data_IF_150829146387
#
_entry.id   IF_150829146387
#
_cell.length_a   1.000
_cell.length_b   1.000
_cell.length_c   1.000
_cell.angle_alpha   90.00
_cell.angle_beta   90.00
_cell.angle_gamma   90.00
#
_symmetry.space_group_name_H-M   'P 1'
#
loop_
_entity.id
_entity.type
_entity.pdbx_description
1 polymer ?
#
# COMPACT_ATOMS: atom_id res chain seq x y z
N UNK A 1 -7.19 -28.54 -4.10
CA UNK A 1 -6.30 -27.91 -2.81
C UNK A 1 -6.38 -27.12 -2.59
N UNK A 2 -6.62 -26.80 -1.31
CA UNK A 2 -7.21 -25.49 -0.26
C UNK A 2 -5.93 -24.68 0.22
N UNK A 3 -6.57 -23.59 0.54
CA UNK A 3 -5.58 -22.55 1.07
C UNK A 3 -5.93 -21.83 2.17
N UNK A 4 -5.69 -21.73 2.89
CA UNK A 4 -5.81 -20.70 4.33
C UNK A 4 -4.88 -19.26 3.53
N UNK A 5 -6.01 -18.22 3.76
CA UNK A 5 -5.62 -16.55 3.79
C UNK A 5 -5.20 -15.97 5.30
N UNK A 6 -4.09 -15.59 5.68
CA UNK A 6 -4.10 -15.08 6.70
C UNK A 6 -3.51 -13.47 6.79
N UNK A 7 -4.42 -12.54 6.98
CA UNK A 7 -4.32 -11.33 6.92
C UNK A 7 -4.85 -10.45 8.40
N UNK A 8 -4.36 -9.32 8.72
CA UNK A 8 -5.04 -8.77 9.35
C UNK A 8 -6.49 -8.05 9.24
N UNK A 9 -7.06 -7.14 10.01
CA UNK A 9 -8.63 -7.17 9.65
C UNK A 9 -8.91 -5.73 8.73
N UNK A 10 -9.26 -6.65 7.67
CA UNK A 10 -9.69 -5.83 6.12
C UNK A 10 -10.73 -4.20 6.14
N UNK A 11 -11.19 -4.31 7.45
CA UNK A 11 -12.46 -3.04 7.54
C UNK A 11 -11.84 -1.74 7.56
N UNK A 12 -10.13 -1.77 8.28
CA UNK A 12 -9.65 -0.64 8.12
C UNK A 12 -9.70 0.04 6.97
N UNK A 13 -9.98 1.35 6.18
CA UNK A 13 -9.46 1.68 5.05
C UNK A 13 -7.93 2.12 4.98
N UNK A 14 -7.57 1.41 4.56
CA UNK A 14 -6.11 1.97 4.45
C UNK A 14 -4.90 1.42 2.93
N UNK A 15 -3.99 1.81 2.17
CA UNK A 15 -3.59 1.56 1.54
C UNK A 15 -3.40 -0.04 1.60
N UNK A 16 -3.20 -0.86 2.55
CA UNK A 16 -2.38 -1.57 2.73
C UNK A 16 -4.06 -2.89 2.76
N UNK A 17 -5.31 -2.18 2.97
CA UNK A 17 -6.25 -3.04 2.65
C UNK A 17 -6.48 -3.09 1.49
N UNK A 18 -6.16 -2.23 0.75
CA UNK A 18 -6.98 -2.70 -0.55
C UNK A 18 -5.84 -3.67 -1.28
N UNK A 19 -4.47 -3.70 -1.07
CA UNK A 19 -3.51 -4.68 -1.45
C UNK A 19 -4.20 -6.43 -0.44
N UNK A 20 -4.37 -6.55 0.67
CA UNK A 20 -5.39 -7.52 1.02
C UNK A 20 -6.26 -8.27 0.49
N UNK A 21 -7.27 -6.83 0.23
CA UNK A 21 -8.72 -7.30 -0.68
C UNK A 21 -8.37 -7.99 -2.18
N UNK A 22 -7.15 -7.76 -2.66
CA UNK A 22 -7.19 -7.79 -3.97
C UNK A 22 -6.32 -9.21 -4.23
N UNK A 23 -5.54 -9.55 -2.78
CA UNK A 23 -4.75 -10.72 -3.06
C UNK A 23 -5.84 -12.21 -2.47
N UNK A 24 -6.61 -11.86 -1.76
CA UNK A 24 -7.57 -12.07 -1.33
C UNK A 24 -8.64 -12.59 -2.79
N UNK A 25 -9.36 -11.50 -3.72
CA UNK A 25 -9.79 -12.31 -4.35
C UNK A 25 -9.22 -12.68 -5.63
N UNK A 26 -7.87 -12.41 -5.54
CA UNK A 26 -7.30 -13.33 -6.55
C UNK A 26 -6.94 -14.76 -6.39
N UNK A 27 -6.86 -15.28 -4.99
CA UNK A 27 -6.99 -16.54 -3.94
C UNK A 27 -7.89 -16.91 -4.52
N UNK A 28 -9.16 -16.39 -4.28
CA UNK A 28 -10.86 -16.79 -4.48
C UNK A 28 -10.91 -17.14 -6.01
N UNK A 29 -10.71 -16.54 -7.20
CA UNK A 29 -10.59 -16.29 -8.35
C UNK A 29 -9.28 -18.04 -8.51
N UNK A 30 -8.45 -18.25 -8.43
CA UNK A 30 -8.18 -19.29 -9.02
C UNK A 30 -7.90 -20.96 -7.95
N UNK A 31 -8.62 -20.44 -6.49
CA UNK A 31 -8.56 -22.33 -5.95
C UNK A 31 -10.51 -22.11 -5.72
N UNK A 32 -11.29 -21.19 -5.90
CA UNK A 32 -12.65 -21.16 -5.58
C UNK A 32 -12.61 -21.02 -4.06
N UNK A 33 -14.06 -20.42 -4.14
CA UNK A 33 -14.43 -20.25 -2.36
C UNK A 33 -14.22 -21.13 -1.60
N UNK A 34 -14.96 -22.40 -2.51
CA UNK A 34 -14.78 -23.59 -1.56
C UNK A 34 -13.58 -24.16 -0.67
N UNK A 35 -12.54 -23.56 -2.08
CA UNK A 35 -10.66 -23.78 -1.42
C UNK A 35 -10.02 -23.16 -0.17
N UNK A 36 -10.64 -22.17 -0.52
CA UNK A 36 -10.63 -20.43 0.63
C UNK A 36 -10.90 -20.69 1.67
N UNK A 37 -9.92 -20.64 2.70
CA UNK A 37 -10.64 -20.09 3.78
C UNK A 37 -9.27 -19.20 3.91
N UNK A 38 -10.21 -17.55 5.01
CA UNK A 38 -9.71 -16.34 5.34
C UNK A 38 -9.79 -16.74 6.81
N UNK A 39 -8.99 -16.25 7.62
CA UNK A 39 -8.33 -16.01 8.85
C UNK A 39 -8.03 -14.43 9.28
N UNK A 40 -8.96 -13.44 9.18
CA UNK A 40 -8.37 -12.07 10.07
C UNK A 40 -8.14 -12.03 11.48
N UNK A 41 -6.70 -11.53 11.42
CA UNK A 41 -6.34 -11.16 12.97
C UNK A 41 -7.11 -9.85 13.17
N UNK A 42 -7.17 -9.95 14.86
CA UNK A 42 -8.05 -8.94 15.37
C UNK A 42 -7.46 -9.01 17.26
N UNK A 43 -7.28 -7.49 17.28
CA UNK A 43 -7.43 -7.63 18.76
C UNK A 43 -8.54 -7.63 19.35
N UNK A 44 -8.74 -8.66 20.64
CA UNK A 44 -10.00 -9.30 21.11
C UNK A 44 -10.25 -8.41 22.34
N UNK A 45 -8.54 -7.97 22.83
CA UNK A 45 -8.68 -6.92 24.17
C UNK A 45 -8.33 -5.19 23.95
N UNK A 46 -9.01 -4.76 24.49
CA UNK A 46 -8.89 -3.06 24.43
C UNK A 46 -7.62 -2.72 25.39
N UNK A 47 -7.26 -3.87 26.05
CA UNK A 47 -5.64 -3.57 27.42
C UNK A 47 -4.89 -3.58 26.43
N UNK A 48 -4.15 -2.24 26.47
CA UNK A 48 -2.97 -1.82 25.89
C UNK A 48 -2.08 -2.70 26.79
N UNK A 49 -1.73 -3.22 28.14
CA UNK A 49 -0.72 -3.48 28.61
C UNK A 49 -0.63 -4.78 28.33
N UNK A 50 -1.84 -5.70 28.09
CA UNK A 50 -2.07 -7.29 27.45
C UNK A 50 -1.69 -7.10 26.41
N UNK A 51 -2.14 -6.34 25.48
CA UNK A 51 -1.88 -6.43 23.74
C UNK A 51 -0.18 -6.16 23.93
N UNK A 52 0.15 -5.44 24.36
CA UNK A 52 1.84 -4.87 24.69
C UNK A 52 2.62 -6.67 25.06
N UNK A 53 2.55 -7.39 25.98
CA UNK A 53 2.53 -8.46 26.15
C UNK A 53 2.44 -9.48 25.88
N UNK A 54 1.51 -9.70 24.70
CA UNK A 54 1.44 -10.54 23.99
C UNK A 54 2.36 -9.99 22.44
N UNK A 55 2.04 -8.76 22.40
CA UNK A 55 3.07 -8.63 20.82
C UNK A 55 4.40 -9.12 21.12
N UNK A 56 5.22 -8.69 22.14
CA UNK A 56 5.91 -9.32 23.12
C UNK A 56 6.76 -10.23 22.73
N UNK A 57 6.20 -11.37 23.75
CA UNK A 57 5.99 -13.00 24.41
C UNK A 57 5.76 -13.56 23.02
N UNK A 58 4.67 -13.50 22.33
CA UNK A 58 4.08 -14.17 21.01
C UNK A 58 4.95 -13.94 19.42
N UNK A 59 5.70 -12.48 19.83
CA UNK A 59 5.96 -12.05 18.60
C UNK A 59 5.02 -10.92 17.68
N UNK A 60 3.90 -11.21 18.25
CA UNK A 60 2.36 -10.81 17.84
C UNK A 60 2.75 -9.58 17.02
N UNK A 61 1.68 -9.47 16.10
CA UNK A 61 0.81 -8.60 15.20
C UNK A 61 -0.46 -8.42 15.08
N UNK A 62 -1.01 -7.49 14.96
CA UNK A 62 -2.84 -7.69 14.60
C UNK A 62 -3.59 -8.71 15.72
N UNK A 63 -2.89 -8.94 16.64
CA UNK A 63 -3.60 -9.74 17.58
C UNK A 63 -3.29 -11.09 17.34
N UNK A 64 -2.29 -10.96 16.90
CA UNK A 64 -1.54 -12.74 17.00
C UNK A 64 -1.33 -13.03 18.39
N UNK A 65 -1.95 -13.84 19.02
CA UNK A 65 -1.23 -14.47 20.23
C UNK A 65 -1.84 -16.39 20.80
N UNK A 66 -1.02 -16.38 21.34
CA UNK A 66 -0.89 -18.01 21.46
C UNK A 66 -2.48 -19.09 21.21
N UNK A 67 -3.43 -18.05 21.42
CA UNK A 67 -4.71 -18.71 21.59
C UNK A 67 -5.15 -18.54 19.72
N UNK A 68 -5.10 -17.50 18.87
CA UNK A 68 -5.20 -17.56 17.72
C UNK A 68 -4.10 -18.07 16.86
N UNK A 69 -2.74 -18.73 17.32
CA UNK A 69 -2.33 -19.78 16.98
C UNK A 69 -2.86 -21.18 16.83
N UNK A 70 -3.04 -21.44 17.44
CA UNK A 70 -3.82 -23.09 17.99
C UNK A 70 -5.08 -22.73 17.23
N UNK A 71 -5.52 -21.84 16.74
CA UNK A 71 -6.85 -21.62 16.27
C UNK A 71 -6.44 -22.21 14.58
N UNK A 72 -5.07 -21.10 14.15
CA UNK A 72 -4.55 -21.30 12.86
C UNK A 72 -4.63 -22.92 12.96
N UNK A 73 -3.43 -23.52 13.89
CA UNK A 73 -2.58 -24.77 13.53
C UNK A 73 -4.52 -25.88 13.51
N UNK A 74 -5.27 -25.58 14.41
CA UNK A 74 -6.22 -26.93 13.81
C UNK A 74 -6.95 -26.27 12.86
N UNK A 75 -7.24 -25.08 12.48
CA UNK A 75 -7.55 -24.92 10.47
C UNK A 75 -7.11 -25.56 10.27
N UNK A 76 -5.60 -25.43 9.88
CA UNK A 76 -4.86 -26.03 8.95
C UNK A 76 -4.89 -27.63 9.17
N UNK A 77 -5.16 -28.61 10.24
CA UNK A 77 -5.24 -29.58 10.50
C UNK A 77 -6.65 -30.30 10.13
N UNK A 78 -7.35 -29.66 10.73
CA UNK A 78 -9.05 -29.95 10.34
C UNK A 78 -9.29 -30.14 8.76
N UNK A 79 -8.66 -28.91 8.27
CA UNK A 79 -9.12 -28.94 6.82
C UNK A 79 -8.36 -29.14 5.58
N UNK A 80 -6.99 -29.74 5.93
CA UNK A 80 -5.97 -30.75 5.62
C UNK A 80 -5.81 -29.20 4.15
N UNK A 81 -4.91 -28.12 4.64
CA UNK A 81 -4.70 -27.44 4.43
C UNK A 81 -3.54 -27.55 3.44
N UNK A 82 -3.30 -27.16 2.09
CA UNK A 82 -1.92 -27.66 1.76
C UNK A 82 -0.83 -26.25 1.26
N UNK A 83 -2.01 -24.84 1.21
CA UNK A 83 -1.16 -23.60 1.57
C UNK A 83 -1.21 -22.66 2.42
N UNK A 84 -0.71 -21.97 2.60
CA UNK A 84 -0.67 -20.88 3.63
C UNK A 84 -0.10 -19.77 3.26
N UNK A 85 -1.24 -19.12 2.67
CA UNK A 85 -0.99 -17.14 2.37
C UNK A 85 -0.78 -16.58 3.64
N UNK A 86 0.13 -15.90 3.96
CA UNK A 86 0.66 -14.75 4.57
C UNK A 86 0.96 -13.64 4.41
N UNK A 87 -0.64 -12.90 4.82
CA UNK A 87 -0.11 -11.59 3.76
C UNK A 87 -0.14 -10.04 4.74
N UNK A 88 1.39 -10.77 5.45
CA UNK A 88 2.19 -9.56 5.80
C UNK A 88 3.32 -10.10 6.07
N UNK A 89 4.63 -9.74 5.95
CA UNK A 89 5.55 -9.94 6.77
C UNK A 89 6.03 -10.25 8.35
N UNK A 90 4.80 -9.28 8.99
CA UNK A 90 4.99 -9.51 10.17
C UNK A 90 4.57 -10.58 10.75
N UNK A 91 3.83 -11.54 10.42
CA UNK A 91 3.48 -12.78 10.15
C UNK A 91 4.30 -14.35 10.53
N UNK A 92 5.91 -13.64 10.51
CA UNK A 92 6.87 -14.70 9.96
C UNK A 92 6.91 -15.82 11.36
N UNK A 93 6.63 -15.35 12.17
CA UNK A 93 6.46 -16.07 13.60
C UNK A 93 5.62 -17.75 12.70
N UNK A 94 4.50 -17.66 12.49
CA UNK A 94 3.80 -18.56 11.56
C UNK A 94 4.18 -19.09 11.00
N UNK A 95 4.75 -18.49 9.72
CA UNK A 95 5.90 -19.08 8.67
C UNK A 95 6.69 -20.40 9.53
N UNK A 96 7.07 -19.95 10.67
CA UNK A 96 8.01 -20.72 11.35
C UNK A 96 7.54 -21.94 12.15
N UNK A 97 6.38 -21.64 12.83
CA UNK A 97 5.80 -22.63 13.61
C UNK A 97 5.04 -23.34 12.39
N UNK A 98 4.67 -23.55 11.61
CA UNK A 98 3.97 -23.50 10.15
C UNK A 98 4.78 -24.77 9.78
N UNK A 99 5.98 -24.32 9.07
CA UNK A 99 6.84 -25.39 8.71
C UNK A 99 7.62 -26.32 9.89
N UNK A 100 7.92 -25.63 10.90
CA UNK A 100 7.98 -26.96 11.94
C UNK A 100 7.17 -28.06 12.20
N UNK A 101 5.55 -27.71 12.23
CA UNK A 101 4.67 -28.93 12.59
C UNK A 101 3.86 -29.64 11.17
N UNK A 102 4.04 -28.85 10.43
CA UNK A 102 3.57 -29.73 8.96
C UNK A 102 4.47 -29.36 7.80
N UNK A 103 5.65 -29.89 7.76
CA UNK A 103 6.60 -29.86 6.27
C UNK A 103 5.82 -29.55 5.30
N UNK A 104 5.06 -30.55 4.83
CA UNK A 104 4.70 -30.77 3.68
C UNK A 104 3.74 -29.26 3.12
N UNK A 105 2.83 -28.47 4.21
CA UNK A 105 2.42 -27.41 4.18
C UNK A 105 3.16 -26.27 3.31
N UNK A 106 2.89 -26.20 1.96
CA UNK A 106 3.40 -24.78 1.49
C UNK A 106 3.35 -23.32 2.39
N UNK A 107 3.75 -22.70 2.32
CA UNK A 107 4.63 -20.97 3.28
C UNK A 107 4.17 -20.03 1.73
N UNK A 108 3.27 -19.01 1.66
CA UNK A 108 3.55 -18.10 0.44
C UNK A 108 3.45 -16.30 1.87
N UNK A 109 4.63 -15.98 1.51
CA UNK A 109 4.22 -14.78 2.64
C UNK A 109 4.40 -13.41 1.65
N UNK A 110 3.77 -12.38 1.67
CA UNK A 110 3.59 -11.23 1.11
C UNK A 110 3.71 -9.86 2.06
N UNK A 111 4.94 -9.43 1.05
CA UNK A 111 5.69 -8.15 2.05
C UNK A 111 4.68 -6.81 1.45
N UNK A 112 4.02 -6.18 2.27
CA UNK A 112 3.39 -5.02 1.36
C UNK A 112 4.57 -3.33 1.81
N UNK A 113 5.93 -4.20 2.40
CA UNK A 113 6.98 -3.22 2.62
C UNK A 113 7.70 -3.85 3.71
N UNK A 114 8.83 -3.45 4.12
CA UNK A 114 9.67 -3.71 4.69
C UNK A 114 9.58 -2.90 6.35
N UNK A 115 8.70 -3.61 6.75
CA UNK A 115 8.51 -3.19 7.89
C UNK A 115 8.94 -2.43 9.17
N UNK A 116 9.80 -3.37 8.77
CA UNK A 116 11.23 -3.08 10.04
C UNK A 116 11.70 -1.80 9.85
N UNK A 117 12.13 -1.19 8.39
CA UNK A 117 12.39 -0.04 8.16
C UNK A 117 11.29 1.01 8.27
N UNK A 118 10.41 0.78 7.96
CA UNK A 118 9.35 1.79 8.21
C UNK A 118 9.01 2.08 9.45
N UNK A 119 8.98 1.01 10.82
CA UNK A 119 9.27 1.65 12.23
C UNK A 119 10.40 2.12 12.80
N UNK A 120 11.57 1.90 12.16
CA UNK A 120 12.64 2.55 12.43
C UNK A 120 12.63 3.94 11.81
N UNK A 121 11.92 4.37 10.98
CA UNK A 121 11.76 5.39 10.30
C UNK A 121 11.15 6.03 10.92
N UNK A 122 9.83 5.46 11.44
CA UNK A 122 8.95 6.74 12.12
C UNK A 122 9.83 6.79 13.47
N UNK A 123 10.21 5.83 14.58
CA UNK A 123 10.70 6.02 15.70
C UNK A 123 11.61 7.36 15.43
N UNK A 124 12.39 7.66 14.60
CA UNK A 124 13.45 8.83 14.32
C UNK A 124 12.58 9.80 14.36
N UNK A 125 11.16 9.45 13.78
CA UNK A 125 11.03 11.39 13.94
C UNK A 125 9.51 11.23 14.90
N UNK A 126 9.61 10.53 14.93
CA UNK A 126 8.42 10.90 16.63
C UNK A 126 8.70 10.45 18.05
N UNK A 127 9.91 9.51 17.94
CA UNK A 127 10.48 9.31 19.18
C UNK A 127 9.41 8.39 19.63
N UNK A 128 8.13 7.74 19.15
CA UNK A 128 7.71 6.75 20.28
C UNK A 128 7.83 5.91 20.29
N UNK A 129 7.98 5.31 22.12
CA UNK A 129 8.13 3.74 22.22
C UNK A 129 7.09 2.64 21.54
N UNK A 130 5.88 3.13 21.26
CA UNK A 130 5.29 2.09 20.11
C UNK A 130 6.54 1.62 18.79
N UNK A 131 6.94 2.09 17.82
CA UNK A 131 7.44 1.93 16.99
C UNK A 131 9.13 1.72 17.66
N UNK A 132 9.94 1.67 19.10
CA UNK A 132 10.75 1.58 19.41
C UNK A 132 10.79 -0.11 19.72
N UNK A 133 10.24 -1.07 20.26
CA UNK A 133 9.99 -2.27 20.73
C UNK A 133 9.19 -2.70 19.24
N UNK A 134 8.21 -2.16 18.29
CA UNK A 134 7.96 -2.62 16.63
C UNK A 134 9.04 -3.03 15.60
N UNK A 135 9.64 -2.22 15.86
CA UNK A 135 11.09 -2.53 14.94
C UNK A 135 11.61 -4.13 15.09
N UNK A 136 12.08 -4.13 16.50
CA UNK A 136 12.92 -5.63 16.72
C UNK A 136 12.31 -6.62 16.16
N UNK A 137 10.57 -6.67 16.63
CA UNK A 137 9.51 -7.46 16.14
C UNK A 137 9.60 -7.69 15.11
N UNK A 138 9.81 -6.64 14.53
CA UNK A 138 9.16 -6.62 12.76
C UNK A 138 10.82 -7.31 11.76
N UNK A 139 11.84 -6.84 12.81
CA UNK A 139 13.33 -7.44 12.28
C UNK A 139 12.93 -9.08 12.11
N UNK A 140 12.61 -9.65 13.31
CA UNK A 140 12.75 -10.97 13.48
C UNK A 140 11.29 -11.43 12.76
N UNK A 141 10.25 -11.04 12.71
CA UNK A 141 9.39 -11.86 11.79
C UNK A 141 9.96 -11.67 10.17
N UNK A 142 10.35 -10.79 9.64
CA UNK A 142 10.73 -10.53 8.48
C UNK A 142 11.88 -11.52 7.80
N UNK A 143 12.62 -11.96 9.40
CA UNK A 143 13.67 -12.68 8.94
C UNK A 143 13.20 -14.60 9.26
N UNK A 144 12.06 -14.71 9.95
CA UNK A 144 11.35 -15.91 9.88
C UNK A 144 10.56 -15.98 9.04
N UNK A 145 9.85 -14.96 8.28
CA UNK A 145 9.18 -15.13 6.89
C UNK A 145 10.18 -15.61 5.25
N UNK A 146 11.26 -14.65 5.40
CA UNK A 146 12.77 -14.87 4.65
C UNK A 146 13.04 -16.52 4.68
N UNK A 147 12.84 -16.65 5.69
CA UNK A 147 13.55 -18.25 6.24
C UNK A 147 12.87 -19.36 5.85
N UNK A 148 11.38 -19.39 6.32
CA UNK A 148 10.66 -19.99 6.41
C UNK A 148 9.80 -20.54 5.42
N UNK A 149 9.08 -19.36 4.63
CA UNK A 149 8.11 -19.10 3.34
C UNK A 149 9.12 -19.96 2.06
N UNK A 150 8.00 -20.94 1.72
CA UNK A 150 8.66 -21.31 0.26
C UNK A 150 8.44 -20.02 -1.19
N UNK A 151 8.01 -19.32 -0.63
CA UNK A 151 7.67 -17.96 -1.45
C UNK A 151 7.45 -16.85 -1.06
N UNK A 152 8.36 -16.11 -1.41
CA UNK A 152 8.51 -14.68 -0.81
C UNK A 152 7.91 -13.57 -1.37
N UNK A 153 7.32 -13.24 -2.36
CA UNK A 153 6.35 -11.99 -2.47
C UNK A 153 6.81 -10.40 -2.24
N UNK A 154 7.12 -9.25 -2.79
CA UNK A 154 7.45 -7.95 -2.90
C UNK A 154 6.38 -6.82 -3.63
N UNK A 155 6.21 -6.24 -3.49
CA UNK A 155 5.79 -4.78 -4.43
C UNK A 155 6.26 -4.70 -5.15
N UNK A 156 7.40 -4.39 -4.79
CA UNK A 156 8.97 -3.89 -6.25
C UNK A 156 10.35 -4.13 -5.86
N UNK A 157 11.28 -3.68 -6.55
CA UNK A 157 12.24 -3.91 -6.94
C UNK A 157 13.01 -3.51 -5.53
N UNK A 158 12.55 -2.23 -5.23
CA UNK A 158 13.86 -1.78 -3.85
C UNK A 158 13.41 -2.61 -2.48
N UNK A 159 12.17 -2.96 -2.33
CA UNK A 159 11.85 -3.75 -1.61
C UNK A 159 12.48 -5.61 -1.44
N UNK A 160 12.52 -5.86 -2.54
CA UNK A 160 13.18 -7.17 -2.78
C UNK A 160 15.15 -6.94 -2.33
N UNK A 161 15.02 -5.80 -2.83
CA UNK A 161 17.05 -5.49 -2.89
C UNK A 161 16.89 -5.14 -1.27
N UNK A 162 15.99 -4.49 -0.58
CA UNK A 162 16.10 -4.74 0.83
C UNK A 162 16.06 -5.89 1.84
N UNK A 163 15.02 -6.83 1.52
CA UNK A 163 14.87 -7.71 1.83
C UNK A 163 16.75 -8.81 1.88
N UNK A 164 17.28 -8.78 0.70
CA UNK A 164 18.66 -9.42 0.42
C UNK A 164 19.87 -8.31 1.15
N UNK A 165 19.80 -6.98 1.57
CA UNK A 165 20.19 -6.31 2.32
C UNK A 165 20.36 -6.76 4.06
N UNK A 166 18.76 -6.96 4.52
CA UNK A 166 18.76 -7.35 5.83
C UNK A 166 18.65 -8.68 6.17
N UNK A 167 17.85 -9.77 5.02
CA UNK A 167 18.00 -10.96 5.41
C UNK A 167 18.53 -12.04 4.58
N UNK A 168 19.10 -11.42 3.70
CA UNK A 168 20.07 -12.48 2.26
C UNK A 168 19.17 -12.97 1.76
N UNK A 169 18.15 -12.77 1.95
CA UNK A 169 16.88 -13.07 0.83
C UNK A 169 16.24 -12.24 -0.33
N UNK A 170 16.13 -12.90 -1.28
CA UNK A 170 15.54 -12.05 -2.57
C UNK A 170 14.28 -12.32 -2.50
N UNK A 171 13.17 -11.41 -3.22
CA UNK A 171 11.85 -11.58 -3.46
C UNK A 171 11.33 -13.10 -4.36
N UNK A 172 11.33 -14.23 -4.31
CA UNK A 172 11.18 -14.81 -5.67
C UNK A 172 10.03 -13.94 -6.79
N UNK A 173 8.97 -13.16 -6.63
CA UNK A 173 8.30 -12.97 -7.50
C UNK A 173 7.70 -11.11 -6.87
N UNK A 174 8.03 -10.42 -7.66
CA UNK A 174 7.17 -8.87 -7.62
C UNK A 174 5.96 -8.68 -8.34
N UNK A 175 5.06 -8.33 -7.38
CA UNK A 175 3.72 -8.48 -7.56
C UNK A 175 3.16 -6.80 -6.74
N UNK A 176 3.30 -5.59 -7.88
CA UNK A 176 2.91 -4.62 -7.60
C UNK A 176 1.45 -4.22 -6.78
N UNK A 177 1.18 -2.89 -6.55
CA UNK A 177 0.09 -2.63 -6.47
C UNK A 177 -0.65 -2.73 -7.35
N UNK A 178 -1.99 -3.23 -7.54
CA UNK A 178 -3.24 -3.36 -8.94
C UNK A 178 -4.22 -3.22 -8.25
N UNK A 179 -4.89 -2.43 -9.58
CA UNK A 179 -6.26 -1.80 -9.24
C UNK A 179 -7.62 -2.39 -10.53
N UNK A 180 -8.54 -2.55 -10.11
CA UNK A 180 -9.72 -3.06 -10.96
C UNK A 180 -9.31 -2.04 -12.68
N UNK A 181 -9.95 -2.59 -13.77
CA UNK A 181 -9.87 -1.59 -14.33
C UNK A 181 -10.82 -0.95 -15.14
N UNK A 182 -11.91 -0.29 -14.18
CA UNK A 182 -13.03 -0.06 -14.45
C UNK A 182 -13.04 1.20 -15.61
N UNK A 183 -14.45 1.48 -16.11
CA UNK A 183 -14.06 2.49 -17.56
C UNK A 183 -13.94 3.83 -17.08
N UNK A 184 -13.41 4.87 -17.85
CA UNK A 184 -12.65 6.34 -17.40
C UNK A 184 -14.15 6.61 -17.69
N UNK A 185 -14.76 7.96 -16.90
CA UNK A 185 -15.66 8.84 -17.64
C UNK A 185 -14.97 9.61 -18.29
N UNK A 186 -15.44 10.19 -19.45
CA UNK A 186 -14.84 11.26 -20.42
C UNK A 186 -15.36 12.80 -20.41
N UNK A 187 -16.22 12.77 -18.98
CA UNK A 187 -16.46 14.00 -18.98
C UNK A 187 -15.61 15.11 -18.49
N UNK A 188 -15.08 16.21 -19.28
CA UNK A 188 -14.06 17.02 -18.87
C UNK A 188 -15.05 18.25 -18.71
N UNK A 189 -14.93 18.99 -17.69
CA UNK A 189 -15.26 20.55 -17.37
C UNK A 189 -14.25 21.49 -17.90
N UNK A 190 -14.86 22.88 -18.02
CA UNK A 190 -13.64 23.97 -18.41
C UNK A 190 -13.17 24.11 -17.13
N UNK A 191 -13.07 23.84 -15.78
CA UNK A 191 -12.39 24.06 -14.57
C UNK A 191 -10.72 23.11 -14.82
N UNK A 192 -9.96 24.40 -13.94
CA UNK A 192 -8.44 23.65 -14.39
C UNK A 192 -8.03 23.55 -12.73
N UNK A 193 -7.41 22.58 -12.18
CA UNK A 193 -7.31 22.26 -11.09
C UNK A 193 -5.77 21.26 -11.03
N UNK A 194 -5.30 21.07 -9.85
CA UNK A 194 -4.44 19.95 -9.28
C UNK A 194 -5.30 18.72 -8.21
N UNK A 195 -5.21 17.90 -8.50
CA UNK A 195 -5.78 16.90 -7.57
C UNK A 195 -4.80 16.94 -6.51
N UNK A 196 -5.08 16.25 -5.40
CA UNK A 196 -4.51 15.66 -4.24
C UNK A 196 -5.46 14.65 -3.42
N UNK A 197 -5.34 12.99 -3.78
CA UNK A 197 -6.06 11.80 -3.14
C UNK A 197 -5.59 11.55 -2.00
N UNK A 198 -6.32 11.50 -0.72
CA UNK A 198 -5.39 10.78 0.62
C UNK A 198 -6.13 11.09 1.75
N UNK A 199 -5.80 9.86 2.51
CA UNK A 199 -6.54 9.81 4.28
C UNK A 199 -5.79 10.71 4.48
N UNK A 200 -6.36 11.10 6.20
CA UNK A 200 -6.12 11.51 7.28
C UNK A 200 -4.63 11.02 7.82
N UNK A 201 -3.82 10.35 6.98
CA UNK A 201 -2.52 9.70 7.80
C UNK A 201 -1.21 10.42 7.80
N UNK A 202 -0.65 10.21 8.68
CA UNK A 202 0.54 11.74 9.01
C UNK A 202 1.52 11.37 7.95
N UNK A 203 1.97 10.56 6.74
CA UNK A 203 2.72 11.38 5.51
C UNK A 203 2.24 12.05 4.66
N UNK A 204 0.44 11.91 4.96
CA UNK A 204 -0.44 12.55 3.46
C UNK A 204 -0.34 13.70 3.93
N UNK A 205 -0.83 14.13 5.16
CA UNK A 205 -1.31 15.20 6.14
C UNK A 205 -0.04 16.26 5.85
N UNK A 206 1.45 15.76 6.36
CA UNK A 206 2.32 16.07 6.31
C UNK A 206 2.47 16.99 4.75
N UNK A 207 3.09 16.13 3.86
CA UNK A 207 3.60 16.56 2.44
C UNK A 207 2.00 17.63 2.04
N UNK A 208 1.08 17.12 2.34
CA UNK A 208 -0.20 18.16 1.67
C UNK A 208 0.19 19.16 2.23
N UNK A 209 0.18 19.48 3.26
CA UNK A 209 0.57 20.43 4.31
C UNK A 209 1.85 21.75 3.85
N UNK A 210 2.59 20.71 3.77
CA UNK A 210 4.28 21.35 3.09
C UNK A 210 4.26 21.92 1.51
N UNK A 211 2.68 21.52 0.76
CA UNK A 211 2.46 21.75 -0.41
C UNK A 211 1.59 23.09 0.02
N UNK A 212 0.68 23.16 0.73
CA UNK A 212 -0.32 24.62 0.62
C UNK A 212 0.84 25.44 0.86
N UNK A 213 1.36 24.95 1.82
CA UNK A 213 2.40 26.42 2.79
C UNK A 213 3.43 26.93 2.31
N UNK A 214 3.94 26.15 1.29
CA UNK A 214 5.28 26.66 0.76
C UNK A 214 5.19 26.61 -1.00
N UNK A 215 4.42 26.25 -1.86
CA UNK A 215 3.71 25.67 -3.05
C UNK A 215 2.46 26.62 -3.45
N UNK A 216 1.87 26.35 -3.16
CA UNK A 216 0.32 26.86 -3.44
C UNK A 216 0.53 28.30 -3.46
N UNK A 217 0.53 28.81 -2.40
CA UNK A 217 1.11 30.48 -2.37
C UNK A 217 1.94 30.77 -4.37
N UNK A 218 2.59 30.18 -4.48
CA UNK A 218 3.45 30.75 -5.52
C UNK A 218 3.16 30.02 -7.41
N UNK A 219 1.87 29.67 -7.11
CA UNK A 219 0.93 29.35 -8.41
C UNK A 219 -0.20 29.62 -8.32
N UNK A 220 -1.13 30.31 -9.54
CA UNK A 220 -2.60 30.60 -9.44
C UNK A 220 -3.77 29.52 -10.21
N UNK A 221 -2.89 28.13 -9.69
CA UNK A 221 -4.18 26.93 -10.30
C UNK A 221 -4.78 26.52 -9.31
N UNK A 222 -5.71 26.46 -8.75
CA UNK A 222 -6.54 25.58 -7.90
C UNK A 222 -5.92 24.52 -7.79
N UNK A 223 -6.35 24.27 -6.22
CA UNK A 223 -5.80 22.95 -5.40
C UNK A 223 -6.90 22.25 -4.83
N UNK A 224 -7.42 20.96 -5.19
CA UNK A 224 -8.65 20.09 -4.82
C UNK A 224 -8.04 18.94 -3.67
N UNK A 225 -8.55 18.72 -2.64
CA UNK A 225 -8.02 17.80 -1.93
C UNK A 225 -8.95 17.15 -1.41
N UNK A 226 -8.92 15.38 -1.43
CA UNK A 226 -9.96 15.01 -1.15
C UNK A 226 -9.20 13.55 -0.64
N UNK A 227 -10.32 12.56 0.31
CA UNK A 227 -10.03 11.77 1.57
C UNK A 227 -10.72 11.90 2.72
N UNK A 228 -10.92 11.03 3.41
CA UNK A 228 -11.23 11.07 4.74
C UNK A 228 -10.30 11.59 5.65
N UNK A 229 -10.90 12.29 6.47
CA UNK A 229 -10.18 12.97 7.54
C UNK A 229 -9.93 13.92 7.02
N UNK A 230 -9.63 14.59 5.73
CA UNK A 230 -9.06 15.50 4.79
C UNK A 230 -9.81 16.94 5.40
N UNK A 231 -11.30 16.89 5.67
CA UNK A 231 -11.92 18.07 6.15
C UNK A 231 -11.31 18.87 7.33
N UNK A 232 -10.31 18.74 7.83
CA UNK A 232 -9.86 19.28 9.12
C UNK A 232 -8.68 20.29 8.09
N UNK A 233 -8.31 19.90 6.84
CA UNK A 233 -7.49 20.89 6.72
C UNK A 233 -7.88 22.02 6.52
N UNK A 234 -9.63 21.83 5.92
CA UNK A 234 -10.12 23.23 5.67
C UNK A 234 -10.52 24.11 6.43
N UNK A 235 -10.76 23.71 7.54
CA UNK A 235 -10.45 25.12 9.03
C UNK A 235 -8.75 25.93 9.16
N UNK A 236 -8.44 24.91 9.05
CA UNK A 236 -6.91 24.97 9.50
C UNK A 236 -6.18 26.22 7.89
N UNK A 237 -6.25 26.15 6.62
CA UNK A 237 -6.13 26.56 5.28
C UNK A 237 -7.43 27.56 5.02
N UNK A 238 -8.38 28.03 5.26
CA UNK A 238 -9.13 28.51 5.53
C UNK A 238 -8.62 30.12 4.55
N UNK A 239 -7.81 30.73 4.96
CA UNK A 239 -6.83 32.00 4.06
C UNK A 239 -6.83 31.75 2.83
N UNK A 240 -6.67 30.28 2.67
CA UNK A 240 -6.64 30.17 0.59
C UNK A 240 -7.68 30.20 -0.60
N UNK A 241 -7.57 31.27 -0.77
CA UNK A 241 -8.81 31.11 -2.02
C UNK A 241 -9.18 30.22 -2.98
N UNK A 242 -7.53 29.78 -3.30
CA UNK A 242 -7.38 28.83 -4.73
C UNK A 242 -7.46 27.06 -3.90
N UNK A 243 -7.75 27.07 -2.68
CA UNK A 243 -8.14 26.00 -1.55
C UNK A 243 -9.29 25.04 -2.24
N UNK A 244 -9.15 23.83 -2.26
CA UNK A 244 -10.90 23.31 -2.14
C UNK A 244 -10.81 21.92 -1.54
N UNK A 245 -11.37 21.89 -0.38
CA UNK A 245 -10.81 20.71 -0.01
C UNK A 245 -12.32 19.87 0.42
N UNK A 246 -12.64 18.85 0.09
CA UNK A 246 -13.24 17.22 0.03
C UNK A 246 -13.16 16.45 1.62
N UNK A 247 -13.92 16.05 2.13
CA UNK A 247 -13.87 14.86 3.08
C UNK A 247 -13.81 13.70 2.25
N UNK A 248 -14.45 12.61 2.51
CA UNK A 248 -14.76 11.17 2.71
C UNK A 248 -15.34 10.97 0.96
N UNK A 249 -14.96 11.31 -0.35
CA UNK A 249 -15.50 11.03 -1.61
C UNK A 249 -15.82 9.87 -1.84
N UNK A 250 -16.73 8.65 -2.19
CA UNK A 250 -17.42 7.15 -2.08
C UNK A 250 -16.66 7.33 -3.60
N UNK A 251 -16.89 8.22 -4.73
CA UNK A 251 -16.54 7.60 -6.03
C UNK A 251 -15.50 9.26 -6.84
N UNK A 252 -14.42 8.67 -6.88
CA UNK A 252 -13.18 9.92 -6.97
C UNK A 252 -13.13 10.10 -8.49
N UNK A 253 -13.78 9.10 -9.17
CA UNK A 253 -13.91 9.13 -10.80
C UNK A 253 -14.19 10.62 -11.57
N UNK A 254 -14.80 11.56 -10.76
CA UNK A 254 -15.43 12.89 -11.14
C UNK A 254 -14.05 13.97 -11.30
N UNK A 255 -13.55 13.40 -9.94
CA UNK A 255 -12.40 13.91 -9.40
C UNK A 255 -11.46 14.17 -10.13
N UNK A 256 -10.84 12.57 -10.61
CA UNK A 256 -9.49 12.54 -11.25
C UNK A 256 -9.71 13.08 -12.77
N UNK A 257 -11.23 12.49 -13.70
CA UNK A 257 -11.63 12.68 -14.86
C UNK A 257 -11.22 14.34 -15.23
N UNK A 258 -11.29 14.79 -14.30
CA UNK A 258 -11.48 16.66 -14.48
C UNK A 258 -10.29 17.54 -13.92
N UNK A 259 -9.46 16.49 -13.50
CA UNK A 259 -8.06 17.08 -12.91
C UNK A 259 -6.97 17.19 -13.94
N UNK A 260 -6.44 18.61 -14.22
CA UNK A 260 -5.15 18.70 -15.14
C UNK A 260 -4.25 17.60 -14.71
N UNK A 261 -4.06 17.50 -13.45
CA UNK A 261 -2.52 16.94 -12.98
C UNK A 261 -3.06 16.26 -11.40
N UNK A 262 -2.04 15.29 -11.13
CA UNK A 262 -2.23 14.98 -9.69
C UNK A 262 -0.74 15.22 -9.10
N UNK A 263 -1.18 15.96 -7.82
CA UNK A 263 0.16 15.83 -7.17
C UNK A 263 0.24 15.14 -5.81
N UNK A 264 1.30 14.60 -5.73
CA UNK A 264 2.22 13.80 -5.03
C UNK A 264 2.73 14.31 -4.17
N UNK A 265 3.06 14.85 -3.07
CA UNK A 265 3.85 15.69 -2.25
C UNK A 265 4.31 15.00 -1.21
N UNK A 266 4.32 13.42 -0.95
CA UNK A 266 4.82 12.25 -0.20
C UNK A 266 6.24 12.13 0.07
N UNK A 267 7.07 12.69 0.95
CA UNK A 267 8.35 12.76 0.87
C UNK A 267 8.89 11.37 1.53
N UNK A 268 7.76 10.88 2.60
CA UNK A 268 7.77 9.43 3.79
C UNK A 268 7.25 8.75 3.19
N UNK A 269 7.42 7.54 3.91
CA UNK A 269 6.73 6.47 3.61
C UNK A 269 7.18 5.16 3.48
N UNK A 270 6.72 4.12 3.39
CA UNK A 270 6.82 2.67 2.69
C UNK A 270 5.88 2.42 1.79
N UNK A 271 6.49 1.02 1.19
CA UNK A 271 5.93 0.12 -0.07
C UNK A 271 5.31 1.16 -1.32
N UNK A 272 4.47 0.87 -1.55
CA UNK A 272 4.35 1.45 -3.32
C UNK A 272 2.60 2.22 -2.77
N UNK A 273 2.60 3.50 -3.67
CA UNK A 273 1.52 4.20 -2.70
C UNK A 273 0.63 4.12 -3.94
N UNK A 274 -0.68 3.34 -3.48
CA UNK A 274 -2.12 3.48 -4.12
C UNK A 274 -2.54 4.59 -5.60
N UNK A 275 -2.18 5.93 -4.46
CA UNK A 275 -2.85 7.21 -5.51
C UNK A 275 -1.68 7.16 -6.14
N UNK A 276 -0.44 7.50 -6.69
CA UNK A 276 0.08 6.87 -7.57
C UNK A 276 -0.35 5.91 -8.90
N UNK A 277 -0.94 4.65 -8.71
CA UNK A 277 -1.26 3.52 -9.66
C UNK A 277 -3.09 4.46 -9.81
N UNK A 278 -3.74 5.03 -9.00
CA UNK A 278 -4.60 5.53 -8.94
C UNK A 278 -5.19 6.87 -10.13
N UNK A 279 -3.83 7.99 -10.31
CA UNK A 279 -3.37 8.90 -11.18
C UNK A 279 -3.14 8.00 -12.26
N UNK A 280 -2.08 6.71 -12.45
CA UNK A 280 -2.39 6.04 -13.64
C UNK A 280 -3.24 5.31 -14.25
N UNK A 281 -3.81 5.13 -13.22
CA UNK A 281 -5.48 4.49 -13.41
C UNK A 281 -6.42 5.67 -14.79
N UNK A 282 -6.40 6.73 -14.00
CA UNK A 282 -7.07 7.60 -14.54
C UNK A 282 -6.57 8.59 -15.36
N UNK A 283 -5.10 8.07 -16.62
CA UNK A 283 -4.21 8.85 -17.07
C UNK A 283 -4.10 10.14 -16.88
N UNK A 284 -3.53 10.33 -15.86
CA UNK A 284 -3.18 11.56 -15.16
C UNK A 284 -1.53 12.14 -15.34
N UNK A 285 -1.82 13.43 -15.87
CA UNK A 285 0.10 13.56 -15.37
C UNK A 285 0.53 13.93 -13.97
N UNK A 286 1.54 13.15 -13.39
CA UNK A 286 1.73 12.71 -11.91
C UNK A 286 3.24 14.61 -11.91
N UNK A 287 2.89 15.03 -11.11
CA UNK A 287 4.08 15.92 -10.67
C UNK A 287 4.51 15.34 -9.04
N UNK A 288 5.29 14.71 -8.54
CA UNK A 288 5.16 13.91 -6.81
C UNK A 288 6.57 14.21 -6.60
N UNK A 289 6.88 13.71 -5.27
CA UNK A 289 8.11 13.95 -4.82
C UNK A 289 8.36 12.15 -4.94
N UNK A 290 9.54 11.66 -4.46
CA UNK A 290 10.38 10.54 -4.60
C UNK A 290 9.42 9.24 -4.29
N UNK A 291 9.09 9.39 -2.87
CA UNK A 291 8.78 8.76 -1.98
C UNK A 291 7.21 7.90 -2.94
N UNK A 292 6.99 8.98 -3.59
CA UNK A 292 5.49 8.92 -4.26
C UNK A 292 5.53 7.96 -5.61
N UNK A 293 6.50 8.10 -5.97
CA UNK A 293 7.47 7.12 -7.17
C UNK A 293 7.86 6.10 -7.38
N UNK A 294 7.98 5.74 -6.12
CA UNK A 294 9.11 4.30 -5.39
C UNK A 294 8.58 3.57 -6.14
N UNK A 295 8.62 2.21 -7.20
CA UNK A 295 8.14 0.90 -7.72
C UNK A 295 7.17 1.38 -9.12
N UNK A 296 7.63 3.02 -9.43
CA UNK A 296 6.96 3.00 -10.40
C UNK A 296 7.72 3.38 -11.62
N UNK A 297 7.89 3.03 -12.75
CA UNK A 297 8.82 3.28 -13.74
C UNK A 297 8.14 4.57 -14.10
N UNK A 298 8.92 5.74 -14.46
CA UNK A 298 7.97 6.56 -15.41
C UNK A 298 9.06 7.60 -15.97
N UNK A 299 8.60 8.62 -16.94
CA UNK A 299 9.98 8.87 -17.94
C UNK A 299 8.89 10.84 -17.39
N UNK A 300 9.70 11.88 -18.37
CA UNK A 300 9.21 13.16 -18.22
C UNK A 300 7.68 13.33 -18.60
N UNK A 301 7.31 12.51 -19.79
CA UNK A 301 6.00 12.23 -20.26
C UNK A 301 4.24 11.73 -19.47
N UNK A 302 5.04 10.97 -18.47
CA UNK A 302 4.56 10.74 -17.26
C UNK A 302 4.21 11.49 -16.15
N UNK A 303 5.56 11.31 -15.42
CA UNK A 303 5.84 12.23 -13.89
C UNK A 303 7.04 13.11 -13.98
N UNK A 304 7.26 14.19 -13.18
CA UNK A 304 7.97 14.88 -12.58
C UNK A 304 8.45 14.93 -11.66
N UNK A 305 9.53 14.26 -11.02
CA UNK A 305 9.75 13.97 -9.85
C UNK A 305 10.43 15.24 -8.85
N UNK A 306 9.63 15.77 -8.08
CA UNK A 306 9.91 17.04 -7.20
C UNK A 306 10.85 17.05 -5.76
N UNK A 307 11.43 17.45 -5.64
CA UNK A 307 12.77 17.02 -4.17
C UNK A 307 12.11 18.36 -3.39
N UNK A 308 11.79 19.16 -3.77
CA UNK A 308 11.59 20.46 -3.11
C UNK A 308 10.55 21.43 -3.30
N UNK A 309 9.95 22.80 -2.68
CA UNK A 309 8.96 23.67 -3.11
C UNK A 309 9.09 24.19 -4.55
N UNK A 310 10.90 24.41 -4.68
CA UNK A 310 11.10 25.28 -6.07
C UNK A 310 10.73 24.48 -7.48
N UNK A 311 11.09 23.18 -6.71
CA UNK A 311 10.76 22.22 -8.06
C UNK A 311 9.21 21.65 -8.42
N UNK A 312 8.28 21.83 -7.43
CA UNK A 312 7.28 21.77 -7.26
C UNK A 312 6.71 22.92 -8.41
N UNK A 313 6.96 24.05 -7.38
CA UNK A 313 6.65 25.22 -8.23
C UNK A 313 6.89 25.80 -9.49
N UNK A 314 8.39 25.22 -10.05
CA UNK A 314 8.55 25.53 -11.66
C UNK A 314 8.25 24.27 -12.51
N UNK A 315 7.79 22.92 -11.89
CA UNK A 315 6.65 22.07 -13.13
C UNK A 315 5.31 22.57 -12.86
N UNK A 316 5.17 23.06 -12.04
CA UNK A 316 3.47 23.52 -11.95
C UNK A 316 3.15 24.40 -13.04
N UNK A 317 4.01 25.99 -12.94
CA UNK A 317 4.00 27.01 -13.64
C UNK A 317 4.54 26.74 -15.28
N UNK A 318 5.36 25.90 -15.52
CA UNK A 318 6.09 25.25 -16.62
C UNK A 318 4.80 24.67 -17.34
N UNK A 319 4.03 23.97 -16.97
CA UNK A 319 2.83 22.81 -17.20
C UNK A 319 1.78 23.84 -17.96
N UNK A 320 1.59 23.13 -19.43
CA UNK A 320 0.51 23.13 -20.39
C UNK A 320 -0.60 22.99 -19.53
N UNK A 321 -1.51 23.76 -19.04
CA UNK A 321 -2.82 23.63 -18.50
C UNK A 321 -3.85 23.52 -19.91
N UNK A 322 -3.44 24.04 -20.68
CA UNK A 322 -4.58 23.88 -22.15
C UNK A 322 -4.25 22.51 -22.88
N UNK A 323 -3.12 21.90 -22.88
CA UNK A 323 -3.08 20.63 -22.96
C UNK A 323 -4.04 19.62 -22.70
N UNK A 324 -4.43 18.13 -23.23
CA UNK A 324 -5.84 17.32 -22.96
C UNK A 324 -5.44 16.90 -21.44
N UNK A 325 -5.99 16.54 -20.58
CA UNK A 325 -6.26 16.47 -19.17
C UNK A 325 -6.24 14.86 -19.50
N UNK A 326 -5.96 13.71 -20.50
CA UNK A 326 -6.10 13.13 -20.21
C UNK A 326 -4.32 12.50 -20.73
N UNK A 327 -3.57 11.64 -19.67
CA UNK A 327 -2.43 11.69 -20.75
C UNK A 327 -2.27 10.18 -21.37
N UNK A 328 -2.11 9.73 -22.02
CA UNK A 328 -1.91 7.96 -22.59
C UNK A 328 -0.96 7.16 -22.38
N UNK A 329 0.01 8.34 -22.06
CA UNK A 329 1.41 7.24 -21.76
C UNK A 329 0.76 6.88 -20.43
N UNK A 330 0.50 7.53 -19.30
CA UNK A 330 0.23 6.93 -17.82
C UNK A 330 -1.10 6.23 -17.85
N UNK A 331 -2.07 6.46 -18.57
CA UNK A 331 -2.83 4.93 -19.25
C UNK A 331 -2.22 3.88 -19.60
N UNK A 332 -1.39 4.06 -20.73
CA UNK A 332 -0.70 2.81 -21.28
C UNK A 332 0.26 1.86 -19.74
N UNK A 333 1.06 2.99 -19.27
CA UNK A 333 2.00 1.67 -17.95
C UNK A 333 1.11 1.58 -17.16
N UNK A 334 -0.59 2.13 -16.42
CA UNK A 334 -1.29 1.32 -15.80
C UNK A 334 -2.02 0.00 -16.43
N UNK A 335 -2.32 -0.08 -17.71
CA UNK A 335 -2.55 -1.43 -18.28
C UNK A 335 -1.67 -2.01 -18.72
N UNK A 336 -0.46 -2.01 -18.73
CA UNK A 336 0.81 -2.81 -18.62
C UNK A 336 1.15 -3.29 -17.84
N UNK A 337 0.74 -2.42 -16.42
CA UNK A 337 1.53 -3.19 -15.13
C UNK A 337 0.65 -3.32 -13.95
N UNK A 338 -0.65 -2.67 -13.79
CA UNK A 338 -0.99 -2.56 -12.51
C UNK A 338 -2.53 -2.74 -12.63
N UNK A 339 -3.07 -3.18 -13.69
CA UNK A 339 -4.21 -4.01 -13.70
C UNK A 339 -4.48 -5.31 -13.04
N UNK A 340 -5.55 -5.21 -12.26
CA UNK A 340 -6.10 -6.67 -11.56
C UNK A 340 -5.37 -7.90 -12.64
N UNK A 341 -6.10 -8.12 -13.94
CA UNK A 341 -5.85 -9.14 -14.53
C UNK A 341 -4.19 -9.29 -14.77
N UNK A 342 -3.35 -8.34 -14.80
CA UNK A 342 -1.65 -8.44 -14.52
C UNK A 342 -1.49 -9.26 -13.83
N UNK A 343 -2.25 -8.90 -12.13
CA UNK A 343 -1.75 -9.28 -10.83
C UNK A 343 -2.01 -10.95 -10.82
N UNK A 344 -3.55 -11.15 -11.38
CA UNK A 344 -4.18 -12.43 -11.53
C UNK A 344 -2.69 -13.75 -12.37
N UNK A 345 -2.54 -13.20 -13.57
CA UNK A 345 -1.74 -13.94 -14.21
C UNK A 345 -0.33 -14.30 -13.51
N UNK A 346 0.42 -13.14 -12.55
CA UNK A 346 1.32 -13.36 -12.05
C UNK A 346 1.25 -14.00 -10.90
N UNK A 347 0.09 -14.00 -10.57
CA UNK A 347 -0.40 -14.71 -8.78
C UNK A 347 -0.53 -16.28 -8.90
N UNK A 348 -1.31 -16.90 -10.63
CA UNK A 348 -1.06 -17.67 -11.29
C UNK A 348 -0.03 -18.51 -11.60
N UNK A 349 1.60 -17.86 -11.97
CA UNK A 349 2.23 -18.46 -11.90
C UNK A 349 2.86 -19.04 -11.00
N UNK A 350 2.75 -18.41 -9.39
CA UNK A 350 3.34 -18.74 -8.15
C UNK A 350 2.86 -19.67 -7.46
N UNK A 351 0.86 -20.06 -7.79
CA UNK A 351 0.59 -21.06 -7.36
C UNK A 351 0.99 -22.21 -8.06
N UNK A 352 0.66 -21.96 -9.33
CA UNK A 352 1.34 -23.13 -10.24
C UNK A 352 2.82 -23.80 -10.18
N UNK A 353 3.40 -22.79 -9.30
CA UNK A 353 5.03 -23.00 -9.03
C UNK A 353 5.10 -24.50 -7.80
N UNK A 354 3.92 -24.46 -7.12
CA UNK A 354 3.93 -24.68 -5.41
C UNK A 354 2.94 -25.60 -5.38
N UNK A 355 2.56 -26.25 -6.65
CA UNK A 355 1.48 -26.97 -7.00
C UNK A 355 2.43 -28.88 -6.73
#
# INVERSE_FOLDING_TARGET
>A
MKILHICENIRIKSGGSVVIKRNLKVIKDFFGEENTIQYELSRKSSNKIKNLWDDITELGFYGLNKQSKEEILNIIQQNKINIVFLDSSNLGVLAKIIKQRYKQVKVVTFFHNIEFIFFKEEFKITYSFKYLYKAPLSYLNEKFSCKYSDIVITLNNRDSNMLYKYYKRTADKIIPVSLINDKIANYYNSEKYLLFVGSNFPPNIKGISFFIEKVLPHIKIKLVIAGSGMETLKEKYKAHKNLEVFGYVEDLTTLYANANLVVLPIFAGSGMKIKTAEALKYGKYIIAAPEALTGYPYNKDIAICCKDAKSFISAINNFDFNQSKFNQESRNLFLQKYTHEIAYQTFCEVFKSIK
#
